data_IF_210819979735
#
_entry.id   IF_210819979735
#
_cell.length_a   1.000
_cell.length_b   1.000
_cell.length_c   1.000
_cell.angle_alpha   90.00
_cell.angle_beta   90.00
_cell.angle_gamma   90.00
#
_symmetry.space_group_name_H-M   'P 1'
#
loop_
_entity.id
_entity.type
_entity.pdbx_description
1 polymer ?
#
# COMPACT_ATOMS: atom_id res chain seq x y z
N UNK A 1 36.70 28.20 -45.25
CA UNK A 1 36.38 26.85 -44.26
C UNK A 1 35.55 26.89 -42.88
N UNK A 2 35.27 27.81 -42.54
CA UNK A 2 34.95 28.53 -41.02
C UNK A 2 33.41 28.10 -40.72
N UNK A 3 32.62 28.65 -41.72
CA UNK A 3 31.12 28.36 -41.54
C UNK A 3 30.43 26.57 -41.40
N UNK A 4 31.37 25.90 -42.15
CA UNK A 4 30.96 24.53 -42.08
C UNK A 4 30.64 23.45 -40.54
N UNK A 5 31.53 24.42 -39.81
CA UNK A 5 31.84 23.52 -38.34
C UNK A 5 30.73 24.11 -37.22
N UNK A 6 30.31 25.61 -37.65
CA UNK A 6 29.37 26.26 -37.07
C UNK A 6 27.79 25.69 -37.32
N UNK A 7 27.87 25.28 -38.17
CA UNK A 7 26.44 24.76 -38.79
C UNK A 7 26.33 23.22 -38.51
N UNK A 8 27.49 22.32 -38.24
CA UNK A 8 27.46 20.97 -37.40
C UNK A 8 27.29 21.37 -36.12
N UNK A 9 27.93 21.96 -35.58
CA UNK A 9 27.65 22.16 -33.66
C UNK A 9 26.01 22.95 -33.35
N UNK A 10 25.58 23.57 -34.43
CA UNK A 10 24.12 23.40 -34.21
C UNK A 10 23.03 22.32 -34.58
N UNK A 11 23.43 22.17 -35.45
CA UNK A 11 22.52 20.98 -35.64
C UNK A 11 22.43 19.59 -34.96
N UNK A 12 24.13 19.34 -33.92
CA UNK A 12 24.14 18.06 -33.12
C UNK A 12 23.08 18.81 -31.79
N UNK A 13 23.27 20.19 -31.92
CA UNK A 13 22.73 21.02 -30.15
C UNK A 13 21.19 20.95 -30.56
N UNK A 14 20.68 21.21 -31.54
CA UNK A 14 18.85 20.99 -32.04
C UNK A 14 18.59 19.33 -31.95
N UNK A 15 19.33 18.86 -32.50
CA UNK A 15 19.03 17.01 -32.25
C UNK A 15 18.81 16.45 -30.87
N UNK A 16 19.60 17.19 -29.82
CA UNK A 16 19.77 17.07 -28.49
C UNK A 16 19.18 17.12 -28.04
N UNK A 17 18.47 18.31 -27.62
CA UNK A 17 17.34 19.15 -27.09
C UNK A 17 15.75 18.50 -27.98
N UNK A 18 15.64 18.27 -29.13
CA UNK A 18 14.60 17.37 -29.60
C UNK A 18 14.51 15.77 -28.92
N UNK A 19 15.50 15.27 -28.27
CA UNK A 19 15.92 14.18 -28.01
C UNK A 19 15.41 14.37 -26.45
N UNK A 20 15.72 15.56 -25.66
CA UNK A 20 15.55 15.60 -24.53
C UNK A 20 13.92 15.73 -24.10
N UNK A 21 13.34 16.66 -24.95
CA UNK A 21 11.69 16.84 -24.93
C UNK A 21 10.84 16.00 -25.59
N UNK A 22 11.28 14.94 -26.59
CA UNK A 22 10.68 13.71 -26.76
C UNK A 22 10.73 12.70 -25.55
N UNK A 23 11.60 12.60 -24.66
CA UNK A 23 11.56 11.84 -23.19
C UNK A 23 10.59 12.30 -22.38
N UNK A 24 10.20 13.72 -22.46
CA UNK A 24 9.36 14.68 -21.25
C UNK A 24 8.17 14.25 -21.54
N UNK A 25 7.65 14.70 -22.98
CA UNK A 25 6.47 14.00 -23.23
C UNK A 25 6.52 12.54 -23.44
N UNK A 26 6.91 11.65 -23.22
CA UNK A 26 6.62 10.08 -23.06
C UNK A 26 6.81 10.23 -21.30
N UNK A 27 7.44 10.69 -20.73
CA UNK A 27 6.69 10.75 -19.34
C UNK A 27 5.76 11.58 -19.06
N UNK A 28 5.53 12.74 -19.70
CA UNK A 28 4.52 12.99 -19.42
C UNK A 28 2.88 12.36 -20.12
N UNK A 29 3.15 11.60 -20.97
CA UNK A 29 1.76 10.58 -21.37
C UNK A 29 1.32 9.30 -20.55
N UNK A 30 2.97 9.07 -20.19
CA UNK A 30 3.12 8.01 -19.20
C UNK A 30 1.88 8.42 -17.63
N UNK A 31 2.58 9.70 -17.89
CA UNK A 31 1.29 9.97 -16.37
C UNK A 31 0.09 10.56 -16.39
N UNK A 32 -0.39 10.95 -17.30
CA UNK A 32 -1.33 10.96 -18.02
C UNK A 32 -2.54 9.77 -17.91
N UNK A 33 -2.09 9.03 -18.83
CA UNK A 33 -2.76 7.76 -18.25
C UNK A 33 -2.52 7.11 -17.08
N UNK A 34 -1.54 7.31 -16.02
CA UNK A 34 -1.70 6.67 -14.69
C UNK A 34 -3.32 7.84 -13.78
N UNK A 35 -3.27 8.74 -14.81
CA UNK A 35 -4.42 9.51 -14.05
C UNK A 35 -5.83 9.05 -14.39
N UNK A 36 -5.97 8.78 -15.68
CA UNK A 36 -7.17 8.13 -16.23
C UNK A 36 -7.71 7.21 -15.52
N UNK A 37 -6.43 6.14 -14.91
CA UNK A 37 -7.06 4.95 -14.50
C UNK A 37 -7.48 5.45 -12.85
N UNK A 38 -7.19 6.38 -12.04
CA UNK A 38 -7.96 6.98 -11.21
C UNK A 38 -8.84 7.53 -10.81
N UNK A 39 -9.01 7.52 -11.96
CA UNK A 39 -10.58 8.16 -12.14
C UNK A 39 -12.05 7.48 -12.15
N UNK A 40 -11.71 6.07 -13.11
CA UNK A 40 -12.35 4.99 -13.01
C UNK A 40 -13.04 4.41 -11.52
N UNK A 41 -11.56 4.25 -10.91
CA UNK A 41 -11.49 3.82 -9.30
C UNK A 41 -12.70 4.37 -8.55
N UNK A 42 -12.81 5.49 -8.41
CA UNK A 42 -13.30 7.04 -7.52
C UNK A 42 -15.02 6.49 -7.93
N UNK A 43 -15.17 6.30 -8.95
CA UNK A 43 -16.46 6.10 -9.28
C UNK A 43 -16.97 4.98 -9.16
N UNK A 44 -16.38 3.62 -8.94
CA UNK A 44 -16.57 2.24 -8.77
C UNK A 44 -17.11 2.07 -7.12
N UNK A 45 -16.39 2.78 -6.15
CA UNK A 45 -16.22 2.34 -4.72
C UNK A 45 -17.62 3.22 -4.04
N UNK A 46 -18.18 4.34 -4.96
CA UNK A 46 -19.89 4.75 -4.01
C UNK A 46 -20.51 4.38 -4.55
N UNK A 47 -20.44 3.52 -5.85
CA UNK A 47 -22.00 2.32 -5.77
C UNK A 47 -21.70 0.82 -4.93
N UNK A 48 -20.67 0.44 -4.21
CA UNK A 48 -20.59 -0.30 -3.59
C UNK A 48 -20.89 -0.38 -1.83
N UNK A 49 -21.59 0.66 -1.54
CA UNK A 49 -21.29 1.41 -0.11
C UNK A 49 -23.25 1.01 0.14
N UNK A 50 -24.23 0.83 -0.61
CA UNK A 50 -25.51 1.13 -1.03
C UNK A 50 -26.45 -0.19 -0.25
N UNK A 51 -25.79 -1.44 -0.40
CA UNK A 51 -26.54 -2.40 -0.17
C UNK A 51 -26.36 -3.51 0.75
N UNK A 52 -26.19 -2.85 2.79
CA UNK A 52 -25.94 -3.74 3.51
C UNK A 52 -26.72 -2.95 4.60
N UNK A 53 -28.36 -3.01 4.48
CA UNK A 53 -29.06 -3.15 5.34
C UNK A 53 -29.34 -4.31 5.64
N UNK A 54 -29.38 -5.22 7.03
CA UNK A 54 -29.91 -6.09 7.92
C UNK A 54 -29.24 -6.68 8.86
N UNK A 55 -29.09 -5.72 9.65
CA UNK A 55 -28.29 -6.71 11.63
C UNK A 55 -29.67 -6.92 12.18
N UNK A 56 -29.81 -8.70 11.90
CA UNK A 56 -30.27 -9.62 12.92
C UNK A 56 -29.95 -9.49 14.28
N UNK A 57 -31.16 -8.59 14.88
CA UNK A 57 -30.78 -8.64 16.14
C UNK A 57 -30.94 -10.43 16.93
N UNK A 58 -29.52 -10.53 17.34
CA UNK A 58 -29.51 -12.12 18.04
C UNK A 58 -29.07 -11.34 19.78
N UNK A 59 -30.40 -11.76 20.80
CA UNK A 59 -29.72 -11.63 21.99
C UNK A 59 -29.49 -12.69 22.42
N UNK A 60 -28.24 -12.72 23.65
CA UNK A 60 -27.71 -13.45 24.21
C UNK A 60 -27.29 -12.93 25.39
N UNK A 61 -27.98 -13.01 26.26
CA UNK A 61 -27.45 -12.10 27.85
C UNK A 61 -26.39 -12.42 28.72
N UNK A 62 -25.46 -11.51 29.39
CA UNK A 62 -24.56 -12.16 29.89
C UNK A 62 -24.45 -11.13 31.35
N UNK A 63 -24.07 -12.25 32.04
CA UNK A 63 -24.52 -11.68 33.93
C UNK A 63 -23.66 -10.50 34.45
N UNK A 64 -24.23 -9.44 34.87
CA UNK A 64 -23.82 -8.10 35.36
C UNK A 64 -23.39 -8.21 36.89
N UNK A 65 -21.35 -8.48 36.58
CA UNK A 65 -21.30 -8.10 38.20
C UNK A 65 -21.45 -6.68 38.29
N UNK A 66 -21.59 -6.17 39.93
CA UNK A 66 -22.20 -5.10 39.83
C UNK A 66 -20.87 -4.02 40.37
N UNK A 67 -21.56 -3.49 38.90
CA UNK A 67 -20.47 -1.98 38.64
C UNK A 67 -21.19 -1.02 39.86
N UNK A 68 -20.86 0.17 40.66
CA UNK A 68 -21.56 0.71 41.38
C UNK A 68 -22.02 1.67 40.77
N UNK A 69 -23.49 1.80 40.79
CA UNK A 69 -24.93 2.40 40.20
C UNK A 69 -24.56 4.10 40.94
N UNK A 70 -24.17 4.79 40.03
CA UNK A 70 -24.85 6.18 40.83
C UNK A 70 -26.40 6.37 40.96
N UNK A 71 -26.78 7.12 41.49
CA UNK A 71 -27.73 6.98 42.13
C UNK A 71 -28.88 7.25 40.77
N UNK A 72 -28.55 7.78 39.86
CA UNK A 72 -29.35 7.80 38.66
C UNK A 72 -29.23 6.94 37.32
N UNK A 73 -28.72 5.11 37.91
CA UNK A 73 -28.50 3.96 36.66
C UNK A 73 -27.84 4.35 35.90
N UNK A 74 -27.10 5.33 35.35
CA UNK A 74 -26.06 5.17 34.30
C UNK A 74 -24.72 5.45 34.62
N UNK A 75 -24.28 4.18 34.00
CA UNK A 75 -22.68 4.69 33.50
C UNK A 75 -22.41 6.04 32.91
N UNK A 76 -21.62 6.68 33.52
CA UNK A 76 -21.26 8.14 33.03
C UNK A 76 -20.40 7.38 31.78
N UNK A 77 -20.60 7.33 29.99
CA UNK A 77 -20.20 6.96 28.80
C UNK A 77 -18.73 8.61 29.06
N UNK A 78 -17.77 7.82 29.40
CA UNK A 78 -16.62 8.52 29.05
C UNK A 78 -16.57 8.99 27.53
N UNK A 79 -16.46 10.67 26.99
CA UNK A 79 -16.81 10.56 25.92
C UNK A 79 -15.38 10.49 25.30
N UNK A 80 -15.29 10.05 24.01
CA UNK A 80 -13.65 10.00 23.53
C UNK A 80 -13.55 11.44 23.24
N UNK A 81 -12.51 11.96 23.35
CA UNK A 81 -12.12 13.38 23.46
C UNK A 81 -11.23 13.05 22.14
N UNK A 82 -12.02 12.85 21.18
CA UNK A 82 -11.03 13.25 19.57
C UNK A 82 -10.08 14.14 19.25
N UNK A 83 -9.28 14.16 18.71
CA UNK A 83 -8.22 15.68 17.88
C UNK A 83 -9.49 16.51 17.83
N UNK A 84 -9.27 17.81 18.38
CA UNK A 84 -10.06 18.82 18.06
C UNK A 84 -9.70 19.76 16.81
N UNK A 85 -8.57 20.30 17.30
CA UNK A 85 -7.76 21.19 16.25
C UNK A 85 -7.84 20.64 14.58
N UNK A 86 -7.81 21.83 13.87
CA UNK A 86 -7.68 21.43 12.49
C UNK A 86 -6.66 22.51 11.75
N UNK A 87 -6.14 22.19 11.14
CA UNK A 87 -4.89 22.82 10.27
C UNK A 87 -5.64 22.62 8.59
N UNK A 88 -5.90 23.74 8.18
CA UNK A 88 -5.71 23.85 6.36
C UNK A 88 -4.78 24.96 6.23
N UNK A 89 -4.29 24.49 5.01
CA UNK A 89 -2.94 24.85 3.90
C UNK A 89 -4.10 25.34 2.51
N UNK A 90 -3.31 26.17 1.86
CA UNK A 90 -3.66 26.47 0.26
C UNK A 90 -2.43 25.30 -0.16
N UNK A 91 -3.06 24.93 -1.45
CA UNK A 91 -2.06 23.91 -1.76
C UNK A 91 -2.69 24.36 -3.68
N UNK A 92 -1.74 24.00 -4.75
CA UNK A 92 -2.11 23.83 -6.06
C UNK A 92 -3.36 22.84 -6.68
N UNK A 93 -3.52 22.51 -7.31
CA UNK A 93 -4.35 21.10 -7.91
C UNK A 93 -3.63 20.57 -7.98
N UNK A 94 -2.61 20.40 -8.73
CA UNK A 94 -0.99 19.49 -8.62
C UNK A 94 -0.70 18.97 -7.30
N UNK A 95 -0.26 19.82 -6.34
CA UNK A 95 -0.24 19.51 -5.51
C UNK A 95 -1.26 18.56 -4.52
N UNK A 96 -2.27 19.06 -4.47
CA UNK A 96 -3.84 17.87 -4.10
C UNK A 96 -3.41 16.85 -4.66
N UNK A 97 -3.43 16.64 -5.97
CA UNK A 97 -3.50 15.57 -6.70
C UNK A 97 -2.14 14.21 -6.36
N UNK A 98 -1.43 15.18 -6.05
CA UNK A 98 0.35 14.22 -5.30
C UNK A 98 -0.08 13.76 -4.19
N UNK A 99 -0.74 14.59 -3.38
CA UNK A 99 -0.66 14.62 -2.02
C UNK A 99 -1.70 13.05 -1.70
N UNK A 100 -2.72 12.82 -2.59
CA UNK A 100 -3.59 11.94 -2.51
C UNK A 100 -3.04 10.57 -2.98
N UNK A 101 -2.22 10.97 -4.15
CA UNK A 101 -1.90 9.50 -4.82
C UNK A 101 -0.91 8.68 -3.91
N UNK A 102 0.52 9.99 -3.10
CA UNK A 102 0.88 9.23 -2.37
C UNK A 102 0.46 8.67 -1.01
N UNK A 103 -0.93 9.19 -0.30
CA UNK A 103 -1.59 9.29 0.50
C UNK A 103 -2.02 7.44 0.09
N UNK A 104 -2.74 7.52 -0.88
CA UNK A 104 -3.25 6.47 -1.60
C UNK A 104 -1.99 5.17 -1.39
N UNK A 105 -1.47 5.29 -1.84
CA UNK A 105 0.05 4.14 -2.36
C UNK A 105 0.35 3.86 -0.35
N UNK A 106 0.24 4.61 0.22
CA UNK A 106 0.94 4.01 1.62
C UNK A 106 -0.38 3.56 2.34
N UNK A 107 -1.39 3.62 1.78
CA UNK A 107 -2.38 3.23 2.87
C UNK A 107 -3.23 4.16 3.68
N UNK A 108 -2.83 5.15 3.64
CA UNK A 108 -3.20 6.06 4.77
C UNK A 108 -3.73 7.37 4.00
N UNK A 109 -4.76 7.76 5.06
CA UNK A 109 -5.97 9.32 4.96
C UNK A 109 -4.64 10.31 4.64
N UNK A 110 -5.34 11.08 3.85
CA UNK A 110 -4.39 12.54 3.64
C UNK A 110 -3.61 13.22 4.59
N UNK A 111 -4.79 13.33 5.91
CA UNK A 111 -3.95 13.92 6.83
C UNK A 111 -3.34 13.16 7.99
N UNK A 112 -3.15 11.49 7.74
CA UNK A 112 -2.63 10.82 8.29
C UNK A 112 -0.54 10.76 7.94
N UNK A 113 -0.91 10.78 6.66
CA UNK A 113 0.27 10.97 6.13
C UNK A 113 0.96 12.04 5.99
N UNK A 114 0.49 13.24 6.19
CA UNK A 114 0.47 14.58 6.32
C UNK A 114 0.94 14.47 7.37
N UNK A 115 0.66 14.02 8.46
CA UNK A 115 1.30 14.11 9.98
C UNK A 115 2.80 13.37 10.00
N UNK A 116 2.31 11.94 9.46
CA UNK A 116 3.96 11.02 9.35
C UNK A 116 4.96 11.76 8.95
N UNK A 117 4.96 12.24 7.36
CA UNK A 117 5.45 13.30 7.02
C UNK A 117 6.27 14.33 7.91
N UNK A 118 5.54 15.07 8.83
CA UNK A 118 6.09 16.21 9.50
C UNK A 118 6.42 15.74 10.83
N UNK A 119 6.09 14.55 11.00
CA UNK A 119 6.91 13.71 12.12
C UNK A 119 7.86 12.84 11.74
N UNK A 120 8.21 12.73 10.67
CA UNK A 120 9.44 12.14 9.87
C UNK A 120 8.94 10.20 10.29
N UNK A 121 8.10 10.47 10.93
CA UNK A 121 7.58 8.73 11.26
C UNK A 121 7.86 7.63 9.36
N UNK A 122 8.42 6.80 9.50
CA UNK A 122 8.27 5.93 8.46
C UNK A 122 6.77 5.68 7.31
N UNK A 123 7.08 6.00 6.39
CA UNK A 123 6.00 5.85 5.48
C UNK A 123 6.25 4.77 4.65
N UNK A 124 5.71 3.33 4.93
CA UNK A 124 6.17 2.53 4.01
C UNK A 124 4.57 2.33 3.20
N UNK A 125 5.15 1.76 1.82
CA UNK A 125 4.11 1.73 0.64
C UNK A 125 3.88 0.97 0.71
N UNK A 126 2.21 0.78 0.62
CA UNK A 126 1.44 -0.31 1.07
C UNK A 126 1.84 -1.51 -0.42
N UNK A 127 1.76 -2.73 -0.41
CA UNK A 127 1.64 -3.75 -1.03
C UNK A 127 0.71 -4.02 -2.37
N UNK A 128 1.34 -3.78 -3.47
CA UNK A 128 0.10 -4.23 -4.62
C UNK A 128 -0.90 -5.14 -4.30
N UNK A 129 -1.88 -5.51 -4.44
CA UNK A 129 -2.72 -6.53 -4.26
C UNK A 129 -2.46 -8.17 -5.14
N UNK A 130 -1.49 -7.91 -6.15
CA UNK A 130 -0.95 -8.94 -6.73
C UNK A 130 0.42 -9.72 -6.02
N UNK A 131 0.91 -8.78 -5.67
CA UNK A 131 2.27 -8.94 -4.57
C UNK A 131 2.11 -9.90 -3.22
N UNK A 132 0.98 -9.07 -2.47
CA UNK A 132 -0.09 -9.78 -1.80
C UNK A 132 -0.29 -11.53 -1.81
N UNK A 133 -0.54 -11.81 -3.04
CA UNK A 133 -1.26 -12.86 -3.37
C UNK A 133 0.06 -13.69 -4.08
N UNK A 134 1.10 -13.64 -4.69
CA UNK A 134 2.20 -14.20 -5.01
C UNK A 134 2.62 -14.67 -3.08
N UNK A 135 3.07 -13.53 -2.81
CA UNK A 135 3.86 -14.02 -1.03
C UNK A 135 2.79 -14.98 -0.11
N UNK A 136 1.48 -14.85 -0.34
CA UNK A 136 0.66 -15.63 0.15
C UNK A 136 0.30 -17.48 -0.48
N UNK A 137 0.77 -17.33 -1.95
CA UNK A 137 1.41 -19.01 -2.47
C UNK A 137 2.70 -19.06 -2.28
N UNK A 138 3.55 -17.93 -1.79
CA UNK A 138 4.86 -18.52 -1.41
C UNK A 138 5.04 -18.75 -0.05
N UNK A 139 4.31 -18.41 1.32
CA UNK A 139 3.91 -19.58 1.87
C UNK A 139 3.52 -20.64 2.45
N UNK A 140 2.28 -20.60 1.17
CA UNK A 140 1.86 -22.13 0.93
C UNK A 140 2.96 -22.84 0.31
N UNK A 141 3.88 -22.65 -0.27
CA UNK A 141 5.11 -23.39 -1.12
C UNK A 141 5.80 -24.07 -0.03
N UNK A 142 6.48 -23.05 1.17
CA UNK A 142 6.84 -23.21 2.32
C UNK A 142 6.98 -24.08 3.31
N UNK A 143 5.07 -24.09 3.59
CA UNK A 143 4.35 -25.45 4.43
C UNK A 143 4.63 -26.71 3.22
N UNK A 144 4.33 -26.69 2.00
CA UNK A 144 4.11 -27.89 1.15
C UNK A 144 5.32 -28.63 1.56
N UNK A 145 6.28 -27.81 1.22
CA UNK A 145 8.22 -28.36 1.30
C UNK A 145 8.16 -28.77 2.44
N UNK A 146 7.67 -27.97 3.65
CA UNK A 146 8.08 -28.51 4.99
C UNK A 146 7.39 -29.76 5.19
N UNK A 147 5.84 -30.16 4.62
CA UNK A 147 5.20 -31.57 4.48
C UNK A 147 6.05 -32.49 3.88
N UNK A 148 6.44 -32.25 2.64
CA UNK A 148 7.03 -33.22 2.03
C UNK A 148 8.29 -33.62 3.11
N UNK A 149 9.20 -32.97 3.51
CA UNK A 149 10.48 -33.31 4.35
C UNK A 149 10.06 -33.95 5.15
N UNK A 150 8.94 -33.87 6.05
CA UNK A 150 8.30 -34.41 7.03
C UNK A 150 7.95 -36.07 6.70
N UNK A 151 7.62 -36.02 5.79
CA UNK A 151 6.90 -37.48 5.15
C UNK A 151 8.03 -38.46 4.87
N UNK A 152 9.05 -37.75 4.00
CA UNK A 152 10.56 -38.73 3.76
C UNK A 152 11.36 -38.85 5.01
N UNK A 153 11.34 -38.09 6.12
CA UNK A 153 11.99 -37.95 7.42
C UNK A 153 12.76 -39.28 7.62
N UNK A 154 12.33 -40.65 7.66
CA UNK A 154 12.86 -41.95 7.88
C UNK A 154 13.20 -42.74 6.67
N UNK A 155 12.56 -42.31 5.02
CA UNK A 155 12.97 -43.25 3.97
C UNK A 155 14.03 -42.97 3.17
N UNK A 156 14.12 -41.58 3.39
CA UNK A 156 15.09 -41.09 2.47
C UNK A 156 15.80 -39.51 3.40
N UNK A 157 16.87 -39.39 3.49
CA UNK A 157 17.81 -38.52 4.60
C UNK A 157 17.96 -37.50 3.73
N UNK A 158 18.50 -38.20 2.83
CA UNK A 158 19.22 -36.82 1.21
C UNK A 158 17.88 -35.77 0.48
N UNK A 159 17.09 -36.71 0.20
CA UNK A 159 16.14 -36.01 -0.35
C UNK A 159 15.48 -35.15 0.78
N UNK A 160 15.28 -35.45 1.84
CA UNK A 160 14.59 -34.98 2.96
C UNK A 160 15.62 -33.22 3.59
N UNK A 161 16.88 -33.71 3.70
CA UNK A 161 17.85 -32.56 3.42
C UNK A 161 17.46 -31.24 2.44
N UNK A 162 17.97 -31.93 1.42
CA UNK A 162 17.44 -30.38 0.30
C UNK A 162 15.70 -29.81 0.18
N UNK A 163 15.16 -30.64 0.37
CA UNK A 163 13.96 -30.19 0.81
C UNK A 163 14.02 -29.21 1.61
N UNK A 164 14.29 -29.57 2.98
CA UNK A 164 14.46 -28.05 3.90
C UNK A 164 15.04 -27.35 3.63
N UNK A 165 16.78 -27.63 2.77
CA UNK A 165 17.17 -26.55 2.59
C UNK A 165 16.23 -25.38 1.76
N UNK A 166 15.58 -25.51 0.63
CA UNK A 166 14.62 -24.82 -0.05
C UNK A 166 13.63 -24.18 0.36
N UNK A 167 13.12 -25.10 1.42
CA UNK A 167 12.27 -24.41 2.66
C UNK A 167 12.45 -23.36 3.21
N UNK A 168 13.85 -23.51 4.09
CA UNK A 168 14.78 -22.46 4.65
C UNK A 168 15.03 -21.51 3.83
N UNK A 169 15.49 -21.44 2.46
CA UNK A 169 15.51 -20.32 1.56
C UNK A 169 14.43 -19.66 1.02
N UNK A 170 13.18 -19.60 1.20
CA UNK A 170 12.05 -19.74 0.83
C UNK A 170 11.86 -18.60 1.91
N UNK A 171 11.67 -19.23 3.31
CA UNK A 171 11.41 -18.12 4.76
C UNK A 171 12.34 -17.74 5.07
N UNK A 172 13.60 -17.46 4.31
CA UNK A 172 14.48 -16.08 4.54
C UNK A 172 14.25 -15.19 3.34
N UNK A 173 13.84 -15.38 2.63
CA UNK A 173 13.10 -14.47 1.28
C UNK A 173 11.75 -13.87 2.43
N UNK A 174 10.73 -14.91 2.35
CA UNK A 174 9.86 -14.29 3.38
C UNK A 174 10.15 -12.76 4.43
N UNK A 175 11.42 -13.28 5.01
CA UNK A 175 11.38 -12.24 6.57
C UNK A 175 12.27 -10.98 5.70
N UNK A 176 12.55 -11.12 4.97
CA UNK A 176 13.33 -10.04 3.85
C UNK A 176 12.33 -8.80 3.31
N UNK A 177 10.70 -9.39 3.12
CA UNK A 177 10.11 -8.55 2.83
C UNK A 177 9.06 -7.85 4.09
N UNK A 178 9.47 -8.31 5.36
CA UNK A 178 8.60 -8.06 6.51
C UNK A 178 9.56 -6.93 7.45
N UNK A 179 10.92 -6.78 6.98
CA UNK A 179 11.44 -5.13 7.59
C UNK A 179 11.18 -4.49 6.97
#
# INVERSE_FOLDING_TARGET
>A
MKNRAKYKTFLKEKNSTSQQMKSVSAGIKFREKIIDDAEITEQNEKELSISTTNLESNSRCVPVGTILISPDGRNEKKRFKGKSDCIKFRCSIYEKKLLKIKAKNSGLTISEFCRRAVFEKEIKERLSEDLIEIYKTLVKFHNNFKSIGNMFRKKDPKLTKEVYQLANEIKNHLKNVKK
#
